data_IF_368176642627
#
_entry.id   IF_368176642627
#
_cell.length_a   1.000
_cell.length_b   1.000
_cell.length_c   1.000
_cell.angle_alpha   90.00
_cell.angle_beta   90.00
_cell.angle_gamma   90.00
#
_symmetry.space_group_name_H-M   'P 1'
#
loop_
_entity.id
_entity.type
_entity.pdbx_description
1 polymer ?
#
# COMPACT_ATOMS: atom_id res chain seq x y z
N UNK A 1 -33.72 -13.94 -17.61
CA UNK A 1 -32.74 -13.38 -17.51
C UNK A 1 -32.59 -12.15 -16.24
N UNK A 2 -32.06 -12.70 -15.39
CA UNK A 2 -31.58 -12.16 -14.12
C UNK A 2 -30.43 -12.90 -13.67
N UNK A 3 -29.49 -11.27 -14.23
CA UNK A 3 -28.46 -10.88 -14.25
C UNK A 3 -27.70 -11.26 -12.83
N UNK A 4 -26.88 -12.25 -13.45
CA UNK A 4 -25.90 -12.87 -11.94
C UNK A 4 -25.31 -11.95 -11.23
N UNK A 5 -25.30 -11.95 -9.63
CA UNK A 5 -24.72 -10.33 -8.92
C UNK A 5 -23.32 -10.61 -9.30
N UNK A 6 -22.93 -8.98 -9.76
CA UNK A 6 -21.81 -9.06 -9.50
C UNK A 6 -20.89 -9.53 -8.52
N UNK A 7 -20.43 -10.78 -8.30
CA UNK A 7 -19.18 -11.23 -7.89
C UNK A 7 -18.05 -10.28 -7.43
N UNK A 8 -18.32 -9.16 -6.72
CA UNK A 8 -17.46 -7.95 -5.83
C UNK A 8 -17.35 -8.01 -4.50
N UNK A 9 -17.96 -8.85 -3.64
CA UNK A 9 -17.27 -9.00 -2.38
C UNK A 9 -16.12 -7.91 -2.27
N UNK A 10 -15.60 -6.31 -2.12
CA UNK A 10 -14.86 -5.89 -2.03
C UNK A 10 -14.36 -5.97 -0.98
N UNK A 11 -13.79 -6.97 -0.57
CA UNK A 11 -13.18 -7.27 0.99
C UNK A 11 -12.67 -5.81 1.53
N UNK A 12 -13.70 -5.36 2.35
CA UNK A 12 -12.90 -4.19 2.66
C UNK A 12 -12.02 -4.86 3.99
N UNK A 13 -10.94 -4.71 3.38
CA UNK A 13 -9.41 -5.38 3.70
C UNK A 13 -9.35 -4.48 5.13
N UNK A 14 -9.84 -4.98 5.99
CA UNK A 14 -9.57 -3.97 7.32
C UNK A 14 -8.21 -4.40 7.36
N UNK A 15 -7.25 -5.06 6.66
CA UNK A 15 -6.19 -4.82 7.23
C UNK A 15 -5.26 -3.60 6.48
N UNK A 16 -4.86 -2.55 7.10
CA UNK A 16 -4.31 -1.65 7.09
C UNK A 16 -2.50 -1.74 6.94
N UNK A 17 -1.94 -1.12 6.16
CA UNK A 17 -0.64 -1.23 6.37
C UNK A 17 -0.01 0.52 6.07
N UNK A 18 1.18 0.93 7.27
CA UNK A 18 1.85 1.81 7.12
C UNK A 18 2.74 1.95 6.20
N UNK A 19 3.45 2.63 5.13
CA UNK A 19 4.15 2.76 4.37
C UNK A 19 4.90 3.84 4.56
N UNK A 20 5.99 4.14 4.96
CA UNK A 20 7.27 4.97 5.46
C UNK A 20 8.03 5.08 4.13
N UNK A 21 7.95 6.86 3.71
CA UNK A 21 9.39 6.25 2.72
C UNK A 21 10.52 6.87 3.48
N UNK A 22 11.74 6.27 3.42
CA UNK A 22 13.02 6.90 3.97
C UNK A 22 13.80 7.37 3.12
N UNK A 23 14.53 8.74 3.71
CA UNK A 23 16.05 8.95 3.14
C UNK A 23 17.27 7.55 2.82
N UNK A 24 17.12 7.85 1.73
CA UNK A 24 18.79 6.98 1.25
C UNK A 24 19.92 6.85 1.83
N UNK A 25 19.77 7.99 2.45
CA UNK A 25 21.68 8.60 2.79
C UNK A 25 21.49 8.52 4.36
N UNK A 26 20.33 8.96 5.07
CA UNK A 26 20.20 8.33 6.56
C UNK A 26 18.94 7.58 6.81
N UNK A 27 18.65 6.97 6.27
CA UNK A 27 17.33 6.02 6.41
C UNK A 27 15.91 6.32 7.39
N UNK A 28 16.11 7.78 7.75
CA UNK A 28 15.04 8.58 8.85
C UNK A 28 13.57 8.42 7.47
N UNK A 29 12.54 8.33 8.19
CA UNK A 29 11.38 8.28 7.59
C UNK A 29 11.65 9.73 7.06
N UNK A 30 10.75 10.31 5.99
CA UNK A 30 10.48 10.99 5.09
C UNK A 30 9.02 11.55 5.22
N UNK A 31 8.52 10.52 5.07
CA UNK A 31 6.82 10.40 4.84
C UNK A 31 6.17 9.18 5.56
N UNK A 32 5.20 9.33 5.78
CA UNK A 32 3.87 8.30 6.19
C UNK A 32 2.63 8.38 5.76
N UNK A 33 2.34 7.12 4.94
CA UNK A 33 1.13 6.99 4.46
C UNK A 33 0.62 5.74 4.85
N UNK A 34 -0.73 5.54 5.47
CA UNK A 34 -1.17 4.75 5.49
C UNK A 34 -2.63 4.06 4.89
N UNK A 35 -2.99 2.99 3.94
CA UNK A 35 -3.39 2.26 3.25
C UNK A 35 -3.83 1.35 3.21
N UNK A 36 -4.59 0.78 2.00
CA UNK A 36 -5.37 -0.63 1.83
C UNK A 36 -4.33 -1.40 1.45
N UNK A 37 -4.27 -2.69 1.37
CA UNK A 37 -3.59 -3.80 0.88
C UNK A 37 -3.65 -3.69 -0.67
N UNK A 38 -5.10 -3.55 -1.22
CA UNK A 38 -5.30 -3.40 -2.41
C UNK A 38 -3.89 -1.86 -3.12
N UNK A 39 -3.99 -0.98 -2.47
CA UNK A 39 -3.05 -0.11 -2.89
C UNK A 39 -1.29 -0.18 -2.66
N UNK A 40 -1.08 -1.35 -1.77
CA UNK A 40 0.54 -1.27 -1.31
C UNK A 40 0.83 -1.76 -2.59
N UNK A 41 0.70 -2.69 -3.63
CA UNK A 41 1.01 -3.39 -4.72
C UNK A 41 1.79 -2.26 -5.63
N UNK A 42 0.90 -1.46 -6.04
CA UNK A 42 0.92 0.63 -6.61
C UNK A 42 1.75 0.81 -6.33
N UNK A 43 2.16 1.14 -4.88
CA UNK A 43 2.95 2.04 -4.21
C UNK A 43 4.56 1.18 -4.41
N UNK A 44 4.66 -0.50 -4.31
CA UNK A 44 6.21 -0.80 -3.97
C UNK A 44 6.30 -0.28 -5.71
N UNK A 45 5.73 -1.26 -6.71
CA UNK A 45 5.54 -0.87 -8.06
C UNK A 45 6.49 0.63 -8.09
N UNK A 46 5.57 1.83 -8.07
CA UNK A 46 6.14 3.27 -8.15
C UNK A 46 7.28 3.29 -7.00
N UNK A 47 7.75 3.20 -5.81
CA UNK A 47 9.00 3.25 -5.40
C UNK A 47 10.08 2.46 -6.01
N UNK A 48 9.80 1.53 -6.42
CA UNK A 48 10.69 0.26 -7.21
C UNK A 48 11.70 1.38 -8.65
N UNK A 49 10.29 1.65 -9.53
CA UNK A 49 10.56 2.51 -10.47
C UNK A 49 11.51 3.39 -10.33
N UNK A 50 11.49 3.98 -8.88
CA UNK A 50 12.24 5.68 -9.24
C UNK A 50 13.66 5.13 -8.06
N UNK A 51 13.64 3.99 -7.73
CA UNK A 51 15.12 3.54 -6.60
C UNK A 51 13.95 4.13 -5.36
N UNK A 52 13.31 4.37 -5.02
CA UNK A 52 12.80 5.09 -3.63
C UNK A 52 12.84 3.81 -2.61
N UNK A 53 13.55 4.20 -1.50
CA UNK A 53 14.03 3.03 -0.38
C UNK A 53 12.19 3.34 0.48
N UNK A 54 11.65 2.49 0.60
CA UNK A 54 10.05 2.30 1.58
C UNK A 54 9.99 1.49 2.39
N UNK A 55 9.60 1.30 3.63
CA UNK A 55 9.38 0.48 4.58
C UNK A 55 7.50 0.53 4.91
N UNK A 56 7.68 -1.06 4.93
CA UNK A 56 5.85 -1.44 4.66
C UNK A 56 5.44 -2.17 6.09
N UNK A 57 4.42 -1.89 7.25
CA UNK A 57 4.79 -2.28 8.43
C UNK A 57 2.84 -2.50 8.04
N UNK A 58 2.40 -3.64 8.93
CA UNK A 58 0.87 -3.37 9.63
C UNK A 58 0.13 -1.91 10.58
N UNK A 59 -0.99 -1.47 9.71
CA UNK A 59 -1.08 -0.44 10.97
C UNK A 59 -2.44 -1.28 12.22
N UNK A 60 -2.37 -0.50 13.11
CA UNK A 60 -3.29 -1.41 14.03
C UNK A 60 -4.16 -0.24 14.00
#
# INVERSE_FOLDING_TARGET
>A
MEECPDAKGEAVNTMRFEIMRLNDQDGRAVDCTVVDAASVDQIVQQAAAIGQRIYIRPAQ
#
